data_IF_594965167645
#
_entry.id   IF_594965167645
#
_cell.length_a   1.000
_cell.length_b   1.000
_cell.length_c   1.000
_cell.angle_alpha   90.00
_cell.angle_beta   90.00
_cell.angle_gamma   90.00
#
_symmetry.space_group_name_H-M   'P 1'
#
loop_
_entity.id
_entity.type
_entity.pdbx_description
1 polymer ?
#
# COMPACT_ATOMS: atom_id res chain seq x y z
N UNK A 1 -12.06 12.07 -14.48
CA UNK A 1 -12.44 11.59 -16.18
C UNK A 1 -11.54 10.86 -16.88
N UNK A 2 -11.56 9.58 -16.68
CA UNK A 2 -10.72 8.55 -17.68
C UNK A 2 -11.76 7.74 -18.08
N UNK A 3 -12.58 7.70 -17.70
CA UNK A 3 -13.70 6.65 -17.90
C UNK A 3 -15.47 6.62 -18.23
N UNK A 4 -16.16 6.48 -19.05
CA UNK A 4 -16.95 6.39 -19.01
C UNK A 4 -17.65 5.58 -20.63
N UNK A 5 -16.94 6.10 -21.46
CA UNK A 5 -17.07 5.51 -23.03
C UNK A 5 -16.70 4.98 -23.90
N UNK A 6 -15.30 4.10 -23.02
CA UNK A 6 -14.65 2.95 -23.63
C UNK A 6 -13.87 2.15 -23.07
N UNK A 7 -14.31 1.41 -22.30
CA UNK A 7 -13.62 0.88 -21.06
C UNK A 7 -13.05 -0.36 -21.80
N UNK A 8 -13.09 -0.85 -22.53
CA UNK A 8 -12.18 -2.19 -22.87
C UNK A 8 -11.16 -2.08 -23.82
N UNK A 9 -11.52 -1.16 -24.42
CA UNK A 9 -9.48 -1.06 -25.11
C UNK A 9 -9.01 0.22 -24.37
N UNK A 10 -9.27 0.93 -23.48
CA UNK A 10 -9.06 1.89 -22.47
C UNK A 10 -8.20 0.98 -21.27
N UNK A 11 -8.45 -0.27 -20.95
CA UNK A 11 -7.86 -0.72 -20.02
C UNK A 11 -6.85 -1.04 -20.49
N UNK A 12 -6.38 -1.63 -21.46
CA UNK A 12 -4.83 -2.17 -22.27
C UNK A 12 -3.56 -0.81 -21.71
N UNK A 13 -4.25 0.21 -22.00
CA UNK A 13 -3.15 1.29 -21.95
C UNK A 13 -3.21 2.29 -20.67
N UNK A 14 -4.45 2.02 -19.84
CA UNK A 14 -4.52 3.04 -18.48
C UNK A 14 -3.68 2.25 -17.65
N UNK A 15 -2.78 3.46 -17.00
CA UNK A 15 -1.50 3.28 -15.92
C UNK A 15 -2.67 3.45 -14.98
N UNK A 16 -2.67 2.43 -14.08
CA UNK A 16 -3.22 2.60 -12.39
C UNK A 16 -2.69 3.36 -11.62
N UNK A 17 -2.98 4.75 -11.30
CA UNK A 17 -2.82 5.40 -10.11
C UNK A 17 -1.96 4.97 -9.04
N UNK A 18 -1.25 5.50 -8.29
CA UNK A 18 -0.32 4.74 -7.24
C UNK A 18 -0.48 5.86 -6.24
N UNK A 19 -0.79 5.13 -5.30
CA UNK A 19 -0.55 6.06 -3.89
C UNK A 19 0.72 5.99 -3.55
N UNK A 20 1.43 7.05 -2.65
CA UNK A 20 2.64 7.04 -1.90
C UNK A 20 2.07 7.09 -0.78
N UNK A 21 2.08 6.25 -0.33
CA UNK A 21 1.96 5.57 1.30
C UNK A 21 3.19 5.89 2.20
N UNK A 22 2.67 6.40 3.30
CA UNK A 22 4.06 6.51 4.25
C UNK A 22 3.14 5.77 5.82
N UNK A 23 4.40 4.15 5.84
CA UNK A 23 4.18 3.67 6.95
C UNK A 23 4.29 3.83 7.91
N UNK A 24 3.88 3.85 8.95
CA UNK A 24 4.96 4.61 10.58
C UNK A 24 4.68 3.20 11.21
N UNK A 25 6.05 2.71 12.27
CA UNK A 25 5.73 1.64 13.22
C UNK A 25 5.43 2.47 14.53
N UNK A 26 4.21 1.53 15.14
CA UNK A 26 3.99 2.14 16.60
C UNK A 26 3.96 4.11 16.69
N UNK A 27 3.32 4.89 15.68
CA UNK A 27 3.61 5.84 15.63
C UNK A 27 3.71 6.51 17.12
N UNK A 28 2.88 6.34 17.99
CA UNK A 28 2.18 6.39 19.21
C UNK A 28 3.83 6.40 20.85
N UNK A 29 4.37 5.43 20.06
CA UNK A 29 5.47 4.62 21.07
C UNK A 29 6.89 4.97 20.89
N UNK A 30 7.10 4.84 19.07
CA UNK A 30 8.25 4.93 19.07
C UNK A 30 8.69 6.03 17.89
N UNK A 31 8.75 7.41 18.92
CA UNK A 31 8.67 8.78 18.42
C UNK A 31 10.48 9.01 18.05
N UNK A 32 11.21 8.69 18.61
CA UNK A 32 12.78 9.37 18.90
C UNK A 32 13.89 8.05 18.79
N UNK A 33 14.08 7.47 17.72
CA UNK A 33 13.78 7.99 16.29
C UNK A 33 12.33 7.50 15.87
N UNK A 34 11.80 8.53 14.90
CA UNK A 34 10.29 7.69 14.87
C UNK A 34 10.92 6.35 13.55
N UNK A 35 10.22 5.49 13.45
CA UNK A 35 10.57 4.48 12.30
C UNK A 35 9.56 4.21 11.45
N UNK A 36 10.13 4.62 9.97
CA UNK A 36 8.80 4.72 8.82
C UNK A 36 9.50 3.88 7.40
N UNK A 37 8.29 3.79 6.74
CA UNK A 37 9.26 3.46 5.35
C UNK A 37 8.01 3.89 4.67
N UNK A 38 8.38 4.38 2.97
CA UNK A 38 7.36 5.39 2.18
C UNK A 38 7.56 4.19 1.15
N UNK A 39 6.13 3.58 1.00
CA UNK A 39 6.37 2.60 -0.78
C UNK A 39 5.11 3.80 -1.82
N UNK A 40 5.60 3.16 -3.09
CA UNK A 40 4.96 3.48 -3.84
C UNK A 40 3.80 2.47 -4.22
N UNK A 41 3.02 2.39 -4.20
CA UNK A 41 1.39 1.59 -3.93
C UNK A 41 0.54 1.75 -5.06
N UNK A 42 0.45 0.59 -6.26
CA UNK A 42 -0.29 0.57 -7.51
C UNK A 42 -2.07 0.82 -6.65
N UNK A 43 -3.18 1.58 -6.80
CA UNK A 43 -3.92 1.65 -7.00
C UNK A 43 -5.04 0.51 -6.76
N UNK A 44 -4.75 -0.29 -7.53
CA UNK A 44 -5.07 -1.31 -8.09
C UNK A 44 -4.52 -2.72 -7.08
N UNK A 45 -3.55 -2.25 -6.39
CA UNK A 45 -2.99 -3.25 -5.24
C UNK A 45 -3.95 -4.09 -4.36
N UNK A 46 -3.96 -5.44 -4.01
CA UNK A 46 -4.60 -6.26 -3.02
C UNK A 46 -3.76 -6.02 -1.64
N UNK A 47 -4.99 -6.24 -0.56
CA UNK A 47 -4.59 -5.50 1.11
C UNK A 47 -3.45 -6.75 1.21
N UNK A 48 -3.43 -7.79 0.13
CA UNK A 48 -2.29 -8.88 0.70
C UNK A 48 -1.31 -8.39 -0.21
N UNK A 49 -1.17 -7.89 -1.03
CA UNK A 49 -0.10 -7.91 -1.93
C UNK A 49 0.50 -6.15 -1.20
N UNK A 50 0.03 -5.45 -0.56
CA UNK A 50 0.49 -4.51 0.20
C UNK A 50 1.38 -4.85 1.60
N UNK A 51 0.54 -5.86 2.28
CA UNK A 51 1.20 -6.56 3.16
C UNK A 51 2.18 -7.15 3.02
N UNK A 52 2.69 -8.07 1.83
CA UNK A 52 3.96 -8.60 1.06
C UNK A 52 4.70 -7.42 1.39
N UNK A 53 4.31 -6.21 0.38
CA UNK A 53 5.72 -5.01 0.61
C UNK A 53 5.80 -4.59 1.80
N UNK A 54 4.82 -4.37 3.08
CA UNK A 54 5.61 -3.96 3.94
C UNK A 54 6.52 -4.89 4.65
N UNK A 55 5.68 -6.01 4.70
CA UNK A 55 6.97 -7.36 5.37
C UNK A 55 8.30 -6.77 4.74
N UNK A 56 8.40 -6.95 3.41
CA UNK A 56 9.47 -7.05 3.07
C UNK A 56 10.34 -5.08 3.67
N UNK A 57 9.92 -4.47 2.83
CA UNK A 57 10.04 -3.50 3.47
C UNK A 57 11.01 -2.50 4.76
N UNK A 58 10.09 -3.88 6.07
CA UNK A 58 10.62 -3.78 7.49
C UNK A 58 11.76 -5.10 7.61
N UNK A 59 11.92 -5.80 6.49
CA UNK A 59 12.68 -7.28 6.56
C UNK A 59 11.96 -8.35 7.68
N UNK A 60 10.94 -8.31 7.63
CA UNK A 60 10.13 -9.04 8.45
C UNK A 60 9.63 -10.77 7.70
N UNK A 61 9.82 -11.46 8.42
CA UNK A 61 9.60 -12.91 8.17
C UNK A 61 7.92 -12.61 8.31
N UNK A 62 7.58 -13.05 7.46
CA UNK A 62 5.49 -13.27 7.22
C UNK A 62 5.37 -14.42 8.18
N UNK A 63 5.76 -14.54 9.11
CA UNK A 63 5.31 -15.99 9.86
C UNK A 63 4.13 -15.80 11.10
N UNK A 64 3.40 -14.89 11.18
CA UNK A 64 2.46 -14.06 12.00
C UNK A 64 0.66 -13.38 11.08
N UNK A 65 -0.09 -13.72 12.12
CA UNK A 65 -1.45 -13.21 11.18
C UNK A 65 -1.14 -11.91 11.15
N UNK A 66 -2.00 -11.36 10.55
CA UNK A 66 -2.43 -9.90 9.86
C UNK A 66 -3.38 -9.15 9.35
N UNK A 67 -4.41 -8.01 9.88
CA UNK A 67 -5.04 -7.43 9.58
C UNK A 67 -4.94 -6.05 8.98
N UNK A 68 -6.16 -5.62 8.28
CA UNK A 68 -5.75 -4.67 8.15
C UNK A 68 -7.45 -3.69 8.16
N UNK A 69 -7.30 -2.62 9.63
CA UNK A 69 -8.51 -2.15 9.49
C UNK A 69 -8.39 -0.17 9.26
N UNK A 70 -9.35 0.66 8.76
CA UNK A 70 -9.48 2.01 8.39
C UNK A 70 -10.30 2.29 9.32
N UNK A 71 -9.63 3.75 9.77
CA UNK A 71 -10.41 4.30 11.10
C UNK A 71 -11.19 5.12 10.32
N UNK A 72 -12.69 5.17 10.65
CA UNK A 72 -13.80 5.81 10.16
C UNK A 72 -13.89 7.59 10.88
#
# INVERSE_FOLDING_TARGET
ECQAAHWPQHKLSCKSENFILKICLCPTELTDPPIHRTLSCPANATFASLHTAIQTAFEWANNHCYDFVVKD
#
